data_IF_996110407359
#
_entry.id   IF_996110407359
#
_cell.length_a   1.000
_cell.length_b   1.000
_cell.length_c   1.000
_cell.angle_alpha   90.00
_cell.angle_beta   90.00
_cell.angle_gamma   90.00
#
_symmetry.space_group_name_H-M   'P 1'
#
loop_
_entity.id
_entity.type
_entity.pdbx_description
1 polymer ?
#
# COMPACT_ATOMS: atom_id res chain seq x y z
N UNK A 1 14.38 -34.60 -9.15
CA UNK A 1 15.69 -35.53 -8.14
C UNK A 1 15.26 -34.83 -6.85
N UNK A 2 16.18 -33.77 -6.48
CA UNK A 2 15.94 -32.94 -4.75
C UNK A 2 14.92 -33.04 -3.76
N UNK A 3 14.23 -32.57 -4.30
CA UNK A 3 12.59 -32.19 -3.87
C UNK A 3 11.86 -33.93 -3.50
N UNK A 4 11.83 -34.30 -4.51
CA UNK A 4 11.26 -36.03 -4.29
C UNK A 4 12.11 -36.81 -3.01
N UNK A 5 13.23 -36.76 -3.13
CA UNK A 5 14.16 -37.32 -2.24
C UNK A 5 13.78 -36.36 -0.51
N UNK A 6 13.61 -35.11 -0.62
CA UNK A 6 13.18 -34.45 0.59
C UNK A 6 12.30 -34.71 1.15
N UNK A 7 11.08 -34.84 0.69
CA UNK A 7 9.74 -35.14 0.53
C UNK A 7 9.97 -37.15 1.25
N UNK A 8 10.45 -37.86 0.95
CA UNK A 8 10.56 -39.25 1.32
C UNK A 8 11.70 -39.28 2.75
N UNK A 9 12.58 -38.67 2.69
CA UNK A 9 13.54 -38.73 3.68
C UNK A 9 12.97 -37.69 4.97
N UNK A 10 12.20 -36.78 4.73
CA UNK A 10 11.72 -35.41 5.42
C UNK A 10 10.79 -34.76 5.45
N UNK A 11 9.45 -35.57 5.52
CA UNK A 11 8.02 -34.71 5.12
C UNK A 11 7.35 -34.15 5.93
N UNK A 12 8.29 -33.61 6.92
CA UNK A 12 7.98 -32.32 8.15
C UNK A 12 8.74 -31.11 7.67
N UNK A 13 9.64 -31.45 6.76
CA UNK A 13 11.03 -30.13 6.29
C UNK A 13 10.06 -29.08 5.62
N UNK A 14 10.32 -28.07 6.43
CA UNK A 14 10.08 -27.00 4.82
C UNK A 14 11.26 -26.82 3.71
N UNK A 15 10.76 -27.07 2.42
CA UNK A 15 11.52 -26.94 1.63
C UNK A 15 11.55 -25.41 0.98
N UNK A 16 12.72 -24.83 0.97
CA UNK A 16 12.72 -23.41 0.14
C UNK A 16 13.87 -23.66 -0.76
N UNK A 17 13.65 -22.83 -2.03
CA UNK A 17 14.70 -22.72 -2.65
C UNK A 17 15.80 -21.34 -2.17
N UNK A 18 16.76 -22.08 -2.51
CA UNK A 18 18.01 -20.82 -2.39
C UNK A 18 18.31 -19.89 -3.73
N UNK A 19 17.41 -18.62 -2.99
CA UNK A 19 17.24 -17.57 -3.67
C UNK A 19 18.69 -17.01 -4.69
N UNK A 20 19.90 -17.55 -4.07
CA UNK A 20 20.81 -17.51 -5.33
C UNK A 20 20.96 -18.37 -6.11
N UNK A 21 20.28 -19.67 -6.18
CA UNK A 21 19.88 -20.58 -7.20
C UNK A 21 19.09 -19.78 -8.34
N UNK A 22 17.84 -19.16 -7.58
CA UNK A 22 16.83 -18.51 -7.95
C UNK A 22 16.91 -17.72 -9.05
N UNK A 23 18.04 -16.49 -8.52
CA UNK A 23 18.27 -15.54 -9.59
C UNK A 23 19.43 -15.94 -10.54
N UNK A 24 19.88 -16.97 -10.61
CA UNK A 24 20.75 -17.81 -11.36
C UNK A 24 20.23 -18.38 -12.41
N UNK A 25 19.07 -19.13 -12.32
CA UNK A 25 17.58 -19.46 -13.29
C UNK A 25 17.56 -18.29 -13.78
N UNK A 26 17.29 -17.26 -12.94
CA UNK A 26 16.44 -16.20 -13.89
C UNK A 26 17.25 -15.32 -14.38
N UNK A 27 18.71 -15.37 -14.40
CA UNK A 27 19.40 -14.75 -15.39
C UNK A 27 19.62 -15.81 -16.71
N UNK A 28 19.92 -17.11 -16.65
CA UNK A 28 19.91 -18.00 -17.43
C UNK A 28 18.45 -17.44 -18.61
N UNK A 29 17.27 -17.72 -17.90
CA UNK A 29 15.98 -16.78 -18.61
C UNK A 29 16.32 -15.71 -19.45
N UNK A 30 17.18 -15.55 -19.34
CA UNK A 30 17.43 -13.74 -20.30
C UNK A 30 17.50 -12.23 -19.37
N UNK A 31 16.71 -12.65 -18.20
CA UNK A 31 16.50 -11.54 -16.96
C UNK A 31 17.72 -11.14 -16.60
N UNK A 32 18.74 -10.44 -17.38
CA UNK A 32 19.81 -9.92 -16.52
C UNK A 32 20.04 -8.81 -16.19
N UNK A 33 18.93 -7.73 -15.94
CA UNK A 33 18.76 -6.65 -15.67
C UNK A 33 19.21 -6.37 -14.08
N UNK A 34 19.86 -5.30 -13.94
CA UNK A 34 19.99 -4.86 -12.82
C UNK A 34 18.59 -4.77 -11.57
N UNK A 35 17.70 -3.95 -12.54
CA UNK A 35 16.44 -3.02 -11.85
C UNK A 35 15.49 -4.93 -11.45
N UNK A 36 15.79 -5.64 -12.71
CA UNK A 36 14.85 -7.06 -12.71
C UNK A 36 15.45 -7.98 -11.28
N UNK A 37 17.02 -8.25 -11.43
CA UNK A 37 17.38 -8.89 -10.17
C UNK A 37 16.86 -7.97 -8.77
N UNK A 38 16.80 -6.61 -8.65
CA UNK A 38 16.26 -5.66 -7.59
C UNK A 38 15.10 -6.24 -7.07
N UNK A 39 14.29 -6.10 -7.73
CA UNK A 39 12.40 -6.35 -7.86
C UNK A 39 12.75 -8.21 -7.27
N UNK A 40 13.25 -9.10 -7.84
CA UNK A 40 13.54 -10.45 -7.66
C UNK A 40 13.81 -10.33 -6.12
N UNK A 41 14.70 -9.89 -5.36
CA UNK A 41 14.97 -10.01 -4.37
C UNK A 41 14.38 -9.16 -3.26
N UNK A 42 13.84 -8.32 -3.62
CA UNK A 42 12.48 -7.42 -3.14
C UNK A 42 11.33 -8.67 -2.87
N UNK A 43 10.96 -9.02 -3.69
CA UNK A 43 9.80 -10.29 -3.87
C UNK A 43 10.19 -11.64 -3.06
N UNK A 44 11.45 -11.99 -2.72
CA UNK A 44 12.05 -12.53 -1.92
C UNK A 44 11.86 -12.64 0.05
N UNK A 45 12.39 -10.68 -0.28
CA UNK A 45 12.90 -10.92 1.20
C UNK A 45 10.95 -10.13 1.94
N UNK A 46 10.14 -9.60 1.19
CA UNK A 46 9.29 -9.12 1.78
C UNK A 46 8.25 -10.00 3.08
N UNK A 47 7.95 -9.75 4.16
CA UNK A 47 7.44 -10.59 5.29
C UNK A 47 5.51 -10.29 5.05
N UNK A 48 5.19 -9.56 4.30
CA UNK A 48 3.51 -9.66 3.73
C UNK A 48 2.77 -9.61 3.13
N UNK A 49 1.98 -10.13 2.55
CA UNK A 49 1.08 -10.57 1.79
C UNK A 49 1.29 -9.42 0.78
N UNK A 50 0.56 -8.07 1.64
CA UNK A 50 -0.01 -6.43 0.60
C UNK A 50 1.80 -6.37 0.31
N UNK A 51 2.48 -6.30 0.61
CA UNK A 51 4.12 -5.61 0.09
C UNK A 51 4.66 -7.00 -0.86
N UNK A 52 4.22 -8.06 -1.17
CA UNK A 52 4.94 -8.92 -1.96
C UNK A 52 3.67 -8.70 -3.01
N UNK A 53 2.44 -8.45 -3.06
CA UNK A 53 1.56 -8.01 -4.67
C UNK A 53 2.03 -6.83 -5.13
N UNK A 54 2.49 -5.53 -4.14
CA UNK A 54 3.05 -4.77 -4.69
C UNK A 54 4.21 -5.00 -5.55
N UNK A 55 5.29 -5.72 -5.01
CA UNK A 55 6.24 -5.47 -5.67
C UNK A 55 5.71 -6.61 -7.03
N UNK A 56 5.23 -7.58 -6.68
CA UNK A 56 4.66 -8.18 -7.82
C UNK A 56 3.97 -7.41 -9.20
N UNK A 57 3.07 -6.33 -8.88
CA UNK A 57 2.51 -5.65 -9.84
C UNK A 57 3.72 -4.43 -10.53
N UNK A 58 5.00 -3.76 -9.35
CA UNK A 58 5.85 -3.13 -10.01
C UNK A 58 6.79 -4.11 -10.98
N UNK A 59 7.24 -5.42 -10.48
CA UNK A 59 7.45 -6.04 -11.65
C UNK A 59 6.80 -6.61 -12.91
N UNK A 60 5.50 -6.58 -12.82
CA UNK A 60 4.37 -6.41 -14.07
C UNK A 60 4.64 -5.43 -14.75
N UNK A 61 4.69 -3.99 -14.54
CA UNK A 61 5.11 -3.07 -14.99
C UNK A 61 6.41 -3.15 -15.62
N UNK A 62 7.45 -3.45 -14.89
CA UNK A 62 9.00 -3.49 -15.63
C UNK A 62 8.88 -4.21 -16.86
N UNK A 63 8.29 -5.55 -15.96
CA UNK A 63 8.98 -6.69 -17.46
C UNK A 63 7.37 -7.77 -16.73
N UNK A 64 6.77 -7.99 -18.23
CA UNK A 64 5.63 -9.07 -18.04
C UNK A 64 6.60 -10.44 -18.47
N UNK A 65 7.30 -10.60 -18.82
CA UNK A 65 7.26 -12.17 -19.16
C UNK A 65 8.27 -12.72 -17.75
N UNK A 66 9.19 -11.65 -16.99
CA UNK A 66 9.86 -11.91 -16.16
C UNK A 66 8.73 -12.39 -14.77
N UNK A 67 7.33 -11.39 -14.53
CA UNK A 67 6.30 -11.71 -13.88
C UNK A 67 5.83 -12.97 -13.91
N UNK A 68 5.74 -13.37 -15.94
CA UNK A 68 5.07 -14.67 -15.75
C UNK A 68 6.00 -16.23 -15.56
N UNK A 69 7.28 -15.96 -15.53
CA UNK A 69 8.43 -16.43 -15.15
C UNK A 69 8.20 -17.17 -13.56
N UNK A 70 8.20 -15.54 -12.64
CA UNK A 70 8.05 -16.19 -11.22
C UNK A 70 7.24 -16.33 -11.02
N UNK A 71 5.60 -16.26 -11.29
CA UNK A 71 3.72 -16.63 -10.97
C UNK A 71 4.46 -18.25 -11.20
N UNK A 72 4.73 -18.50 -12.34
CA UNK A 72 4.46 -20.13 -12.58
C UNK A 72 5.57 -20.55 -11.38
N UNK A 73 6.05 -20.57 -10.34
CA UNK A 73 7.00 -20.94 -9.42
C UNK A 73 6.37 -20.79 -8.16
N UNK A 74 6.08 -22.26 -7.60
CA UNK A 74 5.02 -21.48 -6.21
C UNK A 74 5.76 -21.01 -5.29
N UNK A 75 5.32 -19.63 -4.76
CA UNK A 75 5.85 -19.11 -4.09
C UNK A 75 6.29 -19.32 -2.77
N UNK A 76 5.55 -19.92 -2.06
CA UNK A 76 5.53 -20.81 -1.18
C UNK A 76 7.13 -21.14 -0.67
N UNK A 77 7.55 -21.87 -1.69
CA UNK A 77 9.00 -22.36 -1.93
C UNK A 77 10.23 -20.80 -1.74
N UNK A 78 10.31 -19.87 -2.41
CA UNK A 78 10.94 -18.91 -2.05
C UNK A 78 10.72 -17.52 -2.00
N UNK A 79 9.45 -17.13 -1.47
CA UNK A 79 9.13 -15.85 -0.85
C UNK A 79 9.14 -15.65 0.65
N UNK A 80 9.72 -15.19 1.59
CA UNK A 80 9.73 -15.13 3.17
C UNK A 80 8.25 -14.82 3.93
N UNK A 81 7.51 -14.38 2.92
CA UNK A 81 5.58 -13.96 3.30
C UNK A 81 5.24 -15.50 3.79
N UNK A 82 5.28 -16.47 2.83
CA UNK A 82 5.01 -17.67 2.84
C UNK A 82 5.44 -18.56 4.34
N UNK A 83 6.95 -18.14 4.66
CA UNK A 83 7.73 -18.78 5.46
C UNK A 83 7.02 -19.03 6.90
N UNK A 84 7.36 -20.28 7.79
CA UNK A 84 6.95 -20.17 8.92
C UNK A 84 7.95 -19.79 9.92
N UNK A 85 7.73 -18.91 11.16
CA UNK A 85 8.31 -17.82 12.00
C UNK A 85 8.44 -18.39 13.07
N UNK A 86 8.55 -20.07 13.17
CA UNK A 86 9.52 -20.69 13.60
C UNK A 86 10.50 -20.93 13.33
N UNK A 87 10.95 -21.35 11.91
CA UNK A 87 12.00 -21.50 11.53
C UNK A 87 12.87 -20.11 10.82
N UNK A 88 13.34 -19.19 11.84
CA UNK A 88 13.83 -17.98 11.57
C UNK A 88 15.74 -18.68 11.33
N UNK A 89 15.74 -19.15 10.28
CA UNK A 89 17.58 -18.77 10.12
C UNK A 89 17.75 -17.80 9.47
N UNK A 90 18.37 -16.94 10.19
CA UNK A 90 19.34 -15.57 10.00
C UNK A 90 20.65 -16.17 8.88
N UNK A 91 20.32 -17.12 7.40
CA UNK A 91 21.56 -18.03 7.16
C UNK A 91 22.52 -16.64 6.82
N UNK A 92 22.18 -15.08 6.53
CA UNK A 92 23.65 -14.06 6.29
C UNK A 92 24.37 -14.41 7.60
N UNK A 93 23.90 -14.57 8.58
CA UNK A 93 25.43 -14.67 9.40
C UNK A 93 25.61 -16.17 9.65
N UNK A 94 25.31 -16.96 8.87
CA UNK A 94 26.29 -18.22 8.82
C UNK A 94 27.14 -18.13 7.36
N UNK A 95 26.69 -16.93 6.67
CA UNK A 95 27.13 -17.01 5.18
C UNK A 95 29.23 -16.72 5.17
N UNK A 96 29.28 -15.48 6.15
CA UNK A 96 31.26 -15.90 6.62
C UNK A 96 31.65 -16.40 7.31
N UNK A 97 30.69 -17.45 7.73
CA UNK A 97 31.04 -18.84 8.45
C UNK A 97 31.33 -19.66 7.76
N UNK A 98 30.71 -20.25 6.88
CA UNK A 98 30.41 -21.49 5.88
C UNK A 98 31.48 -21.96 5.11
N UNK A 99 32.57 -22.79 5.17
CA UNK A 99 33.59 -23.30 4.61
C UNK A 99 34.91 -22.64 5.63
N UNK A 100 34.96 -22.63 6.91
CA UNK A 100 36.17 -22.33 7.80
C UNK A 100 35.75 -23.01 8.69
N UNK A 101 36.55 -23.85 8.94
CA UNK A 101 36.86 -25.21 10.74
C UNK A 101 35.72 -24.75 11.68
N UNK A 102 35.41 -25.70 12.17
CA UNK A 102 34.15 -25.31 13.12
C UNK A 102 34.76 -24.63 14.09
N UNK A 103 35.65 -24.45 14.78
CA UNK A 103 36.39 -23.86 15.95
C UNK A 103 36.34 -22.16 15.56
N UNK A 104 36.43 -22.35 14.32
CA UNK A 104 37.13 -20.72 13.68
C UNK A 104 35.20 -19.96 13.50
N UNK A 105 34.25 -20.92 13.47
CA UNK A 105 33.40 -20.57 13.14
C UNK A 105 32.74 -20.26 14.30
N UNK A 106 32.95 -20.89 15.07
CA UNK A 106 32.16 -20.56 16.65
C UNK A 106 32.91 -19.58 17.66
N UNK A 107 34.22 -19.26 17.23
CA UNK A 107 34.78 -18.85 17.18
C UNK A 107 34.46 -16.65 16.88
N UNK A 108 34.07 -17.11 15.79
CA UNK A 108 33.47 -16.03 14.87
C UNK A 108 32.38 -15.26 15.12
N UNK A 109 31.13 -16.22 15.40
CA UNK A 109 30.25 -15.88 15.81
C UNK A 109 30.06 -15.71 17.29
N UNK A 110 30.72 -16.44 18.40
CA UNK A 110 31.03 -15.61 19.82
C UNK A 110 31.15 -13.88 19.78
N UNK A 111 32.46 -14.10 19.12
CA UNK A 111 32.73 -12.23 18.88
C UNK A 111 31.88 -11.70 18.53
N UNK A 112 31.41 -12.08 17.36
CA UNK A 112 30.20 -10.93 16.46
C UNK A 112 28.95 -11.13 17.82
N UNK A 113 28.39 -12.03 18.74
CA UNK A 113 27.62 -11.79 19.51
C UNK A 113 27.71 -10.79 20.73
N UNK A 114 28.88 -10.81 21.44
CA UNK A 114 30.14 -10.23 21.83
C UNK A 114 30.19 -8.97 21.78
N UNK A 115 30.56 -8.21 20.32
CA UNK A 115 29.98 -7.14 19.89
C UNK A 115 28.97 -6.15 19.97
N UNK A 116 27.61 -7.34 19.68
CA UNK A 116 26.67 -6.73 19.30
C UNK A 116 26.19 -6.47 20.49
N UNK A 117 26.17 -7.06 21.89
CA UNK A 117 26.01 -6.71 23.23
C UNK A 117 26.24 -5.92 23.59
N UNK A 118 27.88 -5.49 23.22
CA UNK A 118 28.43 -4.63 23.80
C UNK A 118 27.81 -3.35 23.16
N UNK A 119 27.77 -3.48 21.96
CA UNK A 119 26.99 -1.96 21.32
C UNK A 119 26.04 -1.93 21.62
N UNK A 120 25.26 -2.47 21.79
CA UNK A 120 23.85 -2.10 22.37
C UNK A 120 24.00 -1.75 23.94
N UNK A 121 24.90 -2.60 24.80
CA UNK A 121 24.85 -1.56 26.29
C UNK A 121 25.54 -0.57 25.94
N UNK A 122 26.23 0.18 25.26
CA UNK A 122 26.96 1.46 25.50
C UNK A 122 25.82 2.40 24.86
N UNK A 123 24.87 1.86 23.74
CA UNK A 123 23.68 2.58 22.96
C UNK A 123 23.16 2.29 24.20
N UNK A 124 22.57 1.39 25.03
CA UNK A 124 21.61 1.84 26.27
C UNK A 124 22.31 2.69 27.32
N UNK A 125 23.64 2.79 27.98
CA UNK A 125 24.07 3.80 28.81
C UNK A 125 23.95 5.03 27.88
N UNK A 126 23.78 5.71 26.89
CA UNK A 126 23.74 6.81 26.63
C UNK A 126 22.25 7.63 26.07
N UNK A 127 21.28 6.65 26.50
CA UNK A 127 20.04 6.49 26.44
C UNK A 127 19.57 7.62 27.49
N UNK A 128 18.98 8.56 27.82
CA UNK A 128 18.38 9.10 28.82
C UNK A 128 16.70 9.42 28.49
N UNK A 129 16.08 8.63 29.54
CA UNK A 129 14.41 8.17 29.96
C UNK A 129 13.90 6.87 30.00
N UNK A 130 12.93 6.64 30.37
CA UNK A 130 12.17 5.49 30.19
C UNK A 130 12.27 4.78 28.91
N UNK A 131 12.02 5.14 28.01
CA UNK A 131 12.07 4.48 27.00
C UNK A 131 12.88 4.48 26.16
N UNK A 132 12.81 2.74 25.24
CA UNK A 132 14.19 2.65 24.31
C UNK A 132 14.09 4.08 23.23
N UNK A 133 14.79 4.57 22.41
CA UNK A 133 14.41 5.88 21.29
C UNK A 133 14.04 5.14 20.33
N UNK A 134 13.65 4.02 19.81
CA UNK A 134 13.29 3.13 18.42
C UNK A 134 11.71 3.03 19.65
N UNK A 135 11.50 2.65 19.97
CA UNK A 135 9.92 2.58 20.91
C UNK A 135 9.45 4.17 20.95
N UNK A 136 9.94 4.89 21.25
CA UNK A 136 9.52 6.44 21.35
C UNK A 136 9.13 6.89 19.93
N UNK A 137 10.17 6.65 19.08
CA UNK A 137 9.72 6.61 17.53
C UNK A 137 8.55 6.43 17.00
N UNK A 138 8.05 5.16 17.57
CA UNK A 138 7.25 4.74 17.09
C UNK A 138 5.94 4.91 17.73
N UNK A 139 6.10 4.78 18.89
CA UNK A 139 5.06 5.66 19.62
C UNK A 139 4.79 7.24 19.16
N UNK A 140 5.93 8.26 19.27
CA UNK A 140 5.15 9.38 18.21
C UNK A 140 4.98 9.22 16.83
N UNK A 141 5.51 8.66 16.23
CA UNK A 141 4.43 8.55 14.95
C UNK A 141 3.22 7.75 14.89
N UNK A 142 2.80 7.18 16.15
CA UNK A 142 1.50 6.39 16.42
C UNK A 142 0.87 7.54 16.97
N UNK A 143 0.93 8.52 17.73
CA UNK A 143 0.64 9.73 18.05
C UNK A 143 0.14 11.20 17.32
N UNK A 144 0.52 11.06 16.27
CA UNK A 144 1.11 12.10 15.39
C UNK A 144 -0.14 11.49 14.48
N UNK A 145 -0.17 9.94 14.17
CA UNK A 145 -1.33 9.61 12.66
C UNK A 145 -2.83 9.91 13.52
N UNK A 146 -2.74 9.67 14.99
CA UNK A 146 -4.17 9.99 15.53
C UNK A 146 -4.81 11.02 16.13
N UNK A 147 -3.58 11.69 16.09
CA UNK A 147 -4.13 13.26 16.14
C UNK A 147 -4.48 14.10 15.02
N UNK A 148 -3.86 13.67 13.76
CA UNK A 148 -4.27 13.90 12.48
C UNK A 148 -5.52 13.26 12.43
N UNK A 149 -6.33 12.00 12.70
CA UNK A 149 -6.92 11.08 12.36
C UNK A 149 -8.17 12.04 13.55
N UNK A 150 -7.85 12.82 14.15
CA UNK A 150 -8.99 13.31 15.00
C UNK A 150 -9.29 14.87 14.38
N UNK A 151 -8.23 15.07 14.05
CA UNK A 151 -8.19 16.28 13.56
C UNK A 151 -9.09 16.97 12.80
N UNK A 152 -9.30 15.48 11.74
CA UNK A 152 -10.06 15.45 10.27
C UNK A 152 -11.46 14.94 10.65
N UNK A 153 -11.81 14.32 11.81
CA UNK A 153 -13.06 13.38 12.20
C UNK A 153 -13.72 14.45 13.26
N UNK A 154 -13.14 14.63 14.13
CA UNK A 154 -13.39 15.03 15.39
C UNK A 154 -14.15 13.46 16.33
N UNK A 155 -13.39 12.72 15.82
CA UNK A 155 -13.79 11.40 16.63
C UNK A 155 -12.79 11.01 17.16
N UNK A 156 -12.95 10.99 18.81
CA UNK A 156 -11.57 10.14 19.15
C UNK A 156 -11.66 8.74 18.84
N UNK A 157 -9.83 8.71 18.35
CA UNK A 157 -9.54 7.30 18.40
C UNK A 157 -9.62 6.65 19.81
N UNK A 158 -9.53 5.10 19.69
CA UNK A 158 -9.64 3.76 20.54
C UNK A 158 -8.36 4.60 21.91
N UNK A 159 -7.09 5.02 21.14
CA UNK A 159 -5.84 5.40 21.92
C UNK A 159 -6.24 7.03 22.75
N UNK A 160 -7.21 7.35 22.14
CA UNK A 160 -7.17 8.89 22.68
C UNK A 160 -8.57 8.57 23.91
N UNK A 161 -9.27 7.90 23.45
CA UNK A 161 -10.58 7.11 24.37
C UNK A 161 -9.48 6.68 25.27
N UNK A 162 -8.68 5.77 25.53
CA UNK A 162 -7.98 5.09 26.73
C UNK A 162 -7.20 6.11 27.41
N UNK A 163 -6.77 6.91 26.44
CA UNK A 163 -5.99 7.96 27.63
C UNK A 163 -6.74 8.98 27.78
N UNK A 164 -8.08 9.13 27.68
CA UNK A 164 -9.20 10.28 28.69
C UNK A 164 -9.53 9.35 29.89
N UNK A 165 -9.75 8.15 29.42
CA UNK A 165 -10.27 6.83 30.79
C UNK A 165 -8.91 6.89 32.01
N UNK A 166 -7.97 7.12 31.41
CA UNK A 166 -6.42 6.58 32.06
C UNK A 166 -6.47 8.41 32.81
N UNK A 167 -6.78 9.25 32.30
CA UNK A 167 -6.82 10.63 32.71
C UNK A 167 -7.87 11.19 33.88
N UNK A 168 -9.21 11.25 33.19
CA UNK A 168 -10.00 11.66 33.96
C UNK A 168 -11.01 10.83 34.02
N UNK A 169 -12.06 10.73 35.26
CA UNK A 169 -13.26 10.47 35.42
C UNK A 169 -14.65 11.51 35.06
N UNK A 170 -14.03 12.25 34.28
CA UNK A 170 -14.89 13.61 33.75
C UNK A 170 -15.46 13.79 32.54
N UNK A 171 -16.17 12.93 31.58
CA UNK A 171 -17.62 13.54 30.70
C UNK A 171 -18.48 12.77 30.66
N UNK A 172 -19.16 12.12 31.62
CA UNK A 172 -20.16 11.55 31.29
C UNK A 172 -21.37 12.91 30.83
N UNK A 173 -21.07 14.02 30.82
CA UNK A 173 -22.29 15.06 29.80
C UNK A 173 -22.25 15.62 28.58
N UNK A 174 -20.50 14.78 27.97
CA UNK A 174 -20.56 15.26 26.57
C UNK A 174 -20.67 14.19 25.78
N UNK A 175 -20.58 13.04 26.32
CA UNK A 175 -20.03 11.62 25.13
C UNK A 175 -20.89 11.33 24.55
N UNK A 176 -22.96 11.56 24.98
CA UNK A 176 -23.81 11.42 24.52
C UNK A 176 -23.87 11.82 23.17
N UNK A 177 -22.94 12.42 22.33
CA UNK A 177 -23.32 13.13 20.97
C UNK A 177 -22.11 12.15 19.59
N UNK A 178 -21.50 11.31 20.43
CA UNK A 178 -20.25 10.89 19.83
C UNK A 178 -20.35 9.51 19.18
N UNK A 179 -21.54 8.71 19.66
CA UNK A 179 -22.04 7.27 19.26
C UNK A 179 -22.95 7.88 18.07
N UNK A 180 -22.31 7.97 17.09
CA UNK A 180 -23.44 7.41 16.30
C UNK A 180 -24.16 6.03 16.21
N UNK A 181 -25.27 6.54 16.76
CA UNK A 181 -26.26 5.02 16.53
C UNK A 181 -26.23 4.55 15.39
N UNK A 182 -26.43 3.17 15.48
CA UNK A 182 -26.48 2.25 14.00
C UNK A 182 -27.55 3.03 13.35
N UNK A 183 -27.87 2.04 11.93
CA UNK A 183 -28.88 3.13 10.95
C UNK A 183 -30.41 2.38 11.65
N UNK A 184 -30.52 1.29 12.41
CA UNK A 184 -31.37 0.50 13.20
C UNK A 184 -32.05 1.47 14.12
N UNK A 185 -31.09 2.53 15.15
CA UNK A 185 -31.21 3.31 16.28
C UNK A 185 -32.18 4.77 15.59
N UNK A 186 -32.18 4.76 14.50
CA UNK A 186 -32.04 6.23 13.82
C UNK A 186 -33.66 6.33 14.11
N UNK A 187 -33.92 7.88 14.34
CA UNK A 187 -35.53 7.99 14.55
C UNK A 187 -36.16 8.72 13.45
N UNK A 188 -37.36 7.45 13.23
CA UNK A 188 -37.89 7.39 12.25
C UNK A 188 -38.60 8.93 12.15
N UNK A 189 -37.59 10.02 11.28
CA UNK A 189 -38.72 11.48 11.39
C UNK A 189 -39.87 11.30 10.18
N UNK A 190 -40.84 11.13 10.54
CA UNK A 190 -41.82 10.70 8.99
C UNK A 190 -41.98 12.53 8.21
N UNK A 191 -41.41 12.90 8.35
CA UNK A 191 -41.24 14.25 7.28
C UNK A 191 -40.06 15.11 6.85
N UNK A 192 -39.04 14.09 6.73
CA UNK A 192 -37.55 14.92 6.09
C UNK A 192 -38.17 14.67 4.19
N UNK A 193 -37.85 16.08 4.05
CA UNK A 193 -37.66 16.11 2.38
C UNK A 193 -36.76 15.32 1.94
N UNK A 194 -36.43 15.17 0.72
CA UNK A 194 -35.46 13.85 0.10
C UNK A 194 -34.41 15.47 0.24
N UNK A 195 -32.88 15.13 1.11
CA UNK A 195 -31.82 15.24 0.77
C UNK A 195 -31.11 15.16 -0.56
N UNK A 196 -31.58 16.65 -1.33
CA UNK A 196 -30.85 16.53 -2.83
C UNK A 196 -29.61 16.58 -2.46
N UNK A 197 -28.65 15.36 -3.24
CA UNK A 197 -27.42 15.22 -3.03
C UNK A 197 -26.99 16.92 -3.62
N UNK A 198 -25.39 17.17 -3.11
CA UNK A 198 -25.17 18.66 -2.98
C UNK A 198 -24.98 19.40 -4.34
N UNK A 199 -25.38 20.22 -5.01
CA UNK A 199 -24.74 20.42 -6.35
C UNK A 199 -23.14 20.29 -6.87
N UNK A 200 -22.78 19.37 -7.58
CA UNK A 200 -21.65 18.97 -7.60
C UNK A 200 -21.20 20.21 -8.28
N UNK A 201 -20.00 20.98 -7.95
CA UNK A 201 -19.48 21.99 -8.41
C UNK A 201 -17.89 21.29 -9.27
N UNK A 202 -17.88 21.82 -10.14
CA UNK A 202 -16.69 21.30 -10.88
C UNK A 202 -15.21 22.10 -10.37
N UNK A 203 -14.35 21.47 -10.20
CA UNK A 203 -13.04 21.82 -9.32
C UNK A 203 -12.81 23.20 -10.01
N UNK A 204 -12.24 24.35 -9.94
CA UNK A 204 -11.21 25.12 -10.49
C UNK A 204 -9.98 24.42 -10.99
N UNK A 205 -10.59 24.96 -12.66
CA UNK A 205 -9.17 24.10 -13.37
C UNK A 205 -8.08 24.37 -12.98
N UNK A 206 -6.63 23.40 -13.27
CA UNK A 206 -5.54 23.09 -12.97
C UNK A 206 -4.92 25.07 -13.09
N UNK A 207 -4.40 25.72 -12.17
CA UNK A 207 -3.99 27.13 -12.68
C UNK A 207 -2.67 27.10 -14.01
N UNK A 208 -2.89 27.78 -14.94
CA UNK A 208 -2.30 27.48 -16.13
C UNK A 208 -0.30 28.18 -15.61
N UNK A 209 0.36 27.29 -15.60
CA UNK A 209 1.78 27.50 -15.40
C UNK A 209 2.28 28.54 -16.30
N UNK A 210 1.91 28.96 -17.19
CA UNK A 210 2.57 30.33 -17.89
C UNK A 210 1.77 31.53 -18.06
N UNK A 211 3.30 32.27 -17.22
CA UNK A 211 3.11 33.53 -17.05
C UNK A 211 2.35 34.45 -18.10
N UNK A 212 1.65 35.35 -17.36
CA UNK A 212 0.87 36.61 -18.73
C UNK A 212 2.02 37.24 -19.06
N UNK A 213 1.95 37.35 -20.43
CA UNK A 213 2.88 38.35 -21.16
C UNK A 213 2.42 39.81 -21.42
N UNK A 214 3.10 40.81 -21.23
CA UNK A 214 2.96 42.27 -21.55
C UNK A 214 2.08 42.24 -22.85
N UNK A 215 1.47 43.56 -23.24
CA UNK A 215 1.12 43.98 -24.56
C UNK A 215 2.75 44.01 -25.65
N UNK A 216 3.41 44.37 -25.29
CA UNK A 216 4.63 44.72 -26.56
C UNK A 216 5.75 43.62 -25.92
N UNK A 217 5.18 42.60 -25.37
CA UNK A 217 5.93 41.36 -25.66
C UNK A 217 6.06 40.74 -27.04
N UNK A 218 7.07 40.31 -28.04
CA UNK A 218 7.17 39.94 -29.15
C UNK A 218 6.65 37.99 -29.38
N UNK A 219 5.46 38.12 -29.64
CA UNK A 219 5.36 36.32 -30.21
C UNK A 219 6.41 35.81 -31.15
N UNK A 220 7.03 34.73 -30.58
CA UNK A 220 7.38 34.15 -31.50
C UNK A 220 6.81 33.13 -32.26
N UNK A 221 6.44 33.32 -33.46
CA UNK A 221 5.35 32.08 -34.18
C UNK A 221 5.88 31.49 -34.74
N UNK A 222 6.36 30.05 -34.17
CA UNK A 222 6.59 29.15 -34.63
C UNK A 222 6.21 27.92 -35.85
N UNK A 223 4.78 28.10 -35.79
CA UNK A 223 3.84 27.88 -36.07
C UNK A 223 2.24 28.35 -36.92
N UNK A 224 2.44 28.49 -37.88
CA UNK A 224 0.91 28.84 -38.62
C UNK A 224 -0.20 29.06 -37.78
N UNK A 225 -0.63 30.49 -37.53
CA UNK A 225 -1.90 30.59 -36.40
C UNK A 225 -3.28 29.74 -37.31
N UNK A 226 -3.83 28.67 -36.52
CA UNK A 226 -5.37 28.07 -37.22
C UNK A 226 -6.35 29.24 -37.24
N UNK A 227 -6.20 30.61 -37.38
CA UNK A 227 -7.47 31.37 -36.86
C UNK A 227 -8.19 31.37 -38.25
N UNK A 228 -9.29 31.28 -38.59
CA UNK A 228 -10.43 30.99 -39.46
C UNK A 228 -10.56 29.66 -40.29
N UNK A 229 -10.15 28.69 -39.05
CA UNK A 229 -10.20 26.98 -39.66
C UNK A 229 -10.96 26.36 -38.78
N UNK A 230 -12.66 26.17 -39.14
CA UNK A 230 -13.41 25.33 -38.79
C UNK A 230 -13.17 24.21 -38.34
N UNK A 231 -13.08 23.75 -37.08
CA UNK A 231 -12.80 22.71 -36.39
C UNK A 231 -13.73 21.99 -36.24
N UNK A 232 -14.05 20.89 -36.58
CA UNK A 232 -15.11 19.84 -36.01
C UNK A 232 -14.64 18.67 -35.18
N UNK A 233 -15.23 18.60 -34.47
CA UNK A 233 -15.42 17.59 -33.30
C UNK A 233 -15.22 16.30 -33.92
N UNK A 234 -14.16 15.79 -33.57
CA UNK A 234 -13.69 14.33 -34.11
C UNK A 234 -14.79 13.09 -33.72
N UNK A 235 -15.42 13.40 -32.28
CA UNK A 235 -16.38 12.40 -32.09
C UNK A 235 -17.53 12.56 -32.55
N UNK A 236 -18.47 13.93 -32.81
CA UNK A 236 -19.55 14.57 -32.97
C UNK A 236 -19.73 14.93 -34.85
N UNK A 237 -18.68 15.41 -35.16
CA UNK A 237 -18.60 15.87 -36.09
C UNK A 237 -18.91 17.45 -36.74
N UNK A 238 -19.49 18.22 -35.65
CA UNK A 238 -19.87 19.57 -35.06
C UNK A 238 -19.07 20.33 -35.28
N UNK A 239 -19.45 21.24 -35.36
CA UNK A 239 -18.33 22.59 -35.37
C UNK A 239 -18.78 23.29 -33.99
N UNK A 240 -17.53 24.27 -33.28
CA UNK A 240 -17.80 24.21 -32.06
C UNK A 240 -17.68 23.70 -30.72
N UNK A 241 -16.92 22.75 -30.98
CA UNK A 241 -16.39 22.08 -29.73
C UNK A 241 -15.33 21.19 -30.15
N UNK A 242 -14.48 21.01 -29.00
CA UNK A 242 -13.25 19.71 -29.01
C UNK A 242 -13.94 18.61 -28.30
N UNK A 243 -13.03 17.24 -28.99
CA UNK A 243 -13.75 16.36 -28.39
C UNK A 243 -13.50 15.82 -26.90
N UNK A 244 -12.81 16.70 -26.35
CA UNK A 244 -12.72 16.45 -24.98
C UNK A 244 -13.69 17.52 -24.53
N UNK A 245 -14.56 18.40 -24.94
CA UNK A 245 -15.49 19.51 -24.45
C UNK A 245 -17.41 19.05 -24.88
N UNK A 246 -16.73 18.09 -25.45
CA UNK A 246 -18.21 17.29 -25.93
C UNK A 246 -19.17 16.90 -25.00
N UNK A 247 -20.02 16.59 -23.79
CA UNK A 247 -20.17 16.03 -22.64
C UNK A 247 -21.75 15.02 -23.68
N UNK A 248 -21.63 13.64 -23.88
CA UNK A 248 -22.84 13.10 -24.27
C UNK A 248 -23.57 13.49 -23.35
N UNK A 249 -24.82 13.42 -23.72
CA UNK A 249 -25.89 13.65 -22.85
C UNK A 249 -25.66 12.13 -21.65
N UNK A 250 -26.02 13.04 -20.54
CA UNK A 250 -25.63 11.96 -18.93
C UNK A 250 -27.45 11.99 -18.75
N UNK A 251 -27.68 10.64 -18.85
CA UNK A 251 -28.48 9.98 -19.06
C UNK A 251 -29.11 10.14 -17.63
N UNK A 252 -30.43 10.47 -17.02
CA UNK A 252 -31.12 10.72 -16.05
C UNK A 252 -31.07 9.38 -15.55
N UNK A 253 -30.73 9.42 -13.99
CA UNK A 253 -30.79 7.95 -13.24
C UNK A 253 -32.49 7.80 -13.35
N UNK A 254 -33.03 6.60 -13.57
CA UNK A 254 -34.22 5.97 -13.04
C UNK A 254 -34.81 6.04 -11.30
N UNK A 255 -35.55 7.11 -11.95
CA UNK A 255 -36.38 7.03 -10.20
C UNK A 255 -37.00 5.74 -10.19
N UNK A 256 -36.58 4.92 -9.38
CA UNK A 256 -37.04 3.55 -9.14
C UNK A 256 -38.27 4.17 -7.56
N UNK A 257 -39.56 4.93 -7.58
CA UNK A 257 -40.77 4.92 -7.02
C UNK A 257 -41.39 4.24 -7.88
N UNK A 258 -42.35 3.32 -6.80
CA UNK A 258 -43.77 2.52 -7.54
C UNK A 258 -43.11 1.31 -8.39
N UNK A 259 -43.27 -0.36 -7.56
CA UNK A 259 -44.15 -1.35 -7.70
C UNK A 259 -44.60 -1.90 -6.53
N UNK A 260 -45.48 -2.09 -5.68
CA UNK A 260 -46.00 -2.54 -4.87
C UNK A 260 -46.12 -3.86 -5.26
N UNK A 261 -45.90 -4.93 -4.12
CA UNK A 261 -47.04 -6.22 -4.47
C UNK A 261 -46.42 -7.14 -5.24
N UNK A 262 -45.17 -7.79 -5.35
CA UNK A 262 -45.06 -9.08 -5.17
C UNK A 262 -44.60 -9.89 -3.86
N UNK A 263 -45.03 -10.35 -2.58
CA UNK A 263 -45.13 -10.95 -1.68
C UNK A 263 -45.46 -11.87 -1.95
N UNK A 264 -44.33 -13.16 -1.45
CA UNK A 264 -44.70 -14.47 -1.66
C UNK A 264 -44.75 -14.74 -2.55
N UNK A 265 -43.66 -15.53 -3.44
CA UNK A 265 -43.59 -17.19 -3.29
C UNK A 265 -41.63 -17.59 -3.45
N UNK A 266 -41.46 -18.69 -2.70
CA UNK A 266 -39.98 -18.93 -3.18
C UNK A 266 -38.96 -18.63 -1.59
N UNK A 267 -40.11 -18.94 -0.14
CA UNK A 267 -38.99 -19.64 0.36
C UNK A 267 -39.21 -21.00 -0.10
N UNK A 268 -38.08 -21.48 -0.33
CA UNK A 268 -37.48 -22.71 -0.20
C UNK A 268 -35.70 -22.52 -0.33
#
# INVERSE_FOLDING_TARGET
GLLKAIYMLFPNAETRYCVRHLHANFKKAGFRTKELKDLLWKATRVSTLRDFEDVMVELKNTNQHAYDWLKEKNPTHWSRFHFSIKTQSDMLVLLEVIGKPILTMMETIRTKIILLIFKKKEKAKKWKGMLCPKIRKKLDVNIKDLLRNWDLTSIPCIHVVAVIHLKYEFLKTHVQNWLVRGPKQWLSVPNMLPILPPTLRRQPSRPTKVRWKEHDEPQIIRRLSKKGVDMRCSKCNKIGHKKRSGKGEVGQKILISHLPLLIILLKL
#
